data_IF_048732056618
#
_entry.id   IF_048732056618
#
_cell.length_a   1.000
_cell.length_b   1.000
_cell.length_c   1.000
_cell.angle_alpha   90.00
_cell.angle_beta   90.00
_cell.angle_gamma   90.00
#
_symmetry.space_group_name_H-M   'P 1'
#
loop_
_entity.id
_entity.type
_entity.pdbx_description
1 polymer ?
#
# COMPACT_ATOMS: atom_id res chain seq x y z
N UNK A 1 -8.38 -8.72 7.51
CA UNK A 1 -9.32 -8.40 6.65
C UNK A 1 -10.45 -7.57 7.10
N UNK A 2 -10.59 -7.83 8.24
CA UNK A 2 -11.84 -6.72 8.81
C UNK A 2 -11.22 -5.32 9.02
N UNK A 3 -10.32 -5.38 9.63
CA UNK A 3 -9.37 -4.03 9.86
C UNK A 3 -9.57 -2.61 8.57
N UNK A 4 -8.69 -3.66 7.86
CA UNK A 4 -8.48 -2.67 6.47
C UNK A 4 -9.82 -2.49 5.64
N UNK A 5 -10.91 -3.07 5.98
CA UNK A 5 -12.03 -2.49 5.48
C UNK A 5 -12.81 -1.61 6.32
N UNK A 6 -12.54 -1.50 7.68
CA UNK A 6 -13.18 -0.38 8.37
C UNK A 6 -12.18 0.53 8.01
N UNK A 7 -11.14 0.54 8.12
CA UNK A 7 -9.94 1.38 8.11
C UNK A 7 -10.37 2.38 6.80
N UNK A 8 -10.45 1.70 5.32
CA UNK A 8 -10.79 2.38 4.17
C UNK A 8 -12.20 2.48 3.83
N UNK A 9 -12.89 1.83 4.07
CA UNK A 9 -14.38 2.16 4.39
C UNK A 9 -15.10 3.00 5.04
N UNK A 10 -14.89 3.71 5.78
CA UNK A 10 -15.22 4.53 6.83
C UNK A 10 -16.03 3.82 8.24
N UNK A 11 -15.22 2.32 8.80
CA UNK A 11 -16.04 2.30 9.41
C UNK A 11 -15.42 2.06 10.64
N UNK A 12 -13.98 2.97 10.75
CA UNK A 12 -13.54 3.66 11.95
C UNK A 12 -13.46 5.24 11.90
N UNK A 13 -13.52 5.80 11.18
CA UNK A 13 -13.80 7.30 10.84
C UNK A 13 -14.35 7.80 9.48
N UNK A 14 -14.75 9.36 9.29
CA UNK A 14 -15.14 9.30 8.28
C UNK A 14 -14.33 9.49 7.21
N UNK A 15 -14.31 8.63 6.00
CA UNK A 15 -13.60 8.69 5.07
C UNK A 15 -13.06 9.95 4.21
N UNK A 16 -13.79 11.13 4.65
CA UNK A 16 -13.26 12.07 4.00
C UNK A 16 -12.07 12.81 4.58
N UNK A 17 -11.32 11.91 5.98
CA UNK A 17 -10.23 12.39 6.76
C UNK A 17 -9.03 11.75 5.84
N UNK A 18 -9.26 10.89 4.64
CA UNK A 18 -8.19 10.71 3.63
C UNK A 18 -7.72 12.15 2.65
N UNK A 19 -9.05 12.52 2.71
CA UNK A 19 -8.55 14.17 1.59
C UNK A 19 -7.58 15.31 2.56
N UNK A 20 -8.30 15.34 4.01
CA UNK A 20 -7.85 15.96 4.84
C UNK A 20 -5.92 15.58 5.07
N UNK A 21 -5.58 14.04 5.25
CA UNK A 21 -4.39 13.54 5.32
C UNK A 21 -3.91 13.01 3.74
N UNK A 22 -4.04 13.89 3.05
CA UNK A 22 -3.59 13.70 1.70
C UNK A 22 -2.25 14.04 1.36
N UNK A 23 -1.69 14.31 2.11
CA UNK A 23 -0.33 14.92 2.06
C UNK A 23 0.95 12.89 2.20
N UNK A 24 1.79 13.35 1.25
CA UNK A 24 2.46 12.12 1.26
C UNK A 24 3.58 12.17 0.79
N UNK A 25 4.04 11.62 1.58
CA UNK A 25 6.05 12.36 1.50
C UNK A 25 6.63 11.44 1.12
N UNK A 26 7.65 11.49 -0.30
CA UNK A 26 8.67 10.52 -0.40
C UNK A 26 9.44 10.09 0.47
N UNK A 27 9.50 8.93 0.92
CA UNK A 27 10.92 7.98 1.26
C UNK A 27 12.43 8.32 0.69
N UNK A 28 13.58 7.79 1.64
CA UNK A 28 14.93 7.61 0.79
C UNK A 28 14.83 6.65 -0.81
N UNK A 29 15.77 7.08 -1.36
CA UNK A 29 15.75 6.46 -2.74
C UNK A 29 15.36 5.25 -2.92
N UNK A 30 16.05 4.58 -1.99
CA UNK A 30 16.20 2.92 -2.08
C UNK A 30 14.76 2.38 -1.80
N UNK A 31 14.03 3.17 -1.12
CA UNK A 31 12.63 2.60 -0.79
C UNK A 31 11.78 3.64 -1.83
N UNK A 32 12.14 3.59 -2.70
CA UNK A 32 11.56 3.78 -4.13
C UNK A 32 10.89 2.90 -4.80
N UNK A 33 9.43 2.90 -4.81
CA UNK A 33 8.11 4.25 -5.02
C UNK A 33 7.25 4.40 -3.85
N UNK A 34 7.80 4.51 -2.76
CA UNK A 34 6.91 4.03 -1.76
C UNK A 34 7.04 5.62 -1.19
N UNK A 35 5.77 5.87 -0.96
CA UNK A 35 5.63 7.46 0.08
C UNK A 35 4.89 6.99 1.16
N UNK A 36 4.86 8.15 1.90
CA UNK A 36 4.66 8.03 3.55
C UNK A 36 3.34 9.18 3.89
N UNK A 37 2.27 8.99 4.73
CA UNK A 37 1.24 9.52 4.83
C UNK A 37 0.18 9.14 5.41
N UNK A 38 -0.52 10.66 6.10
CA UNK A 38 -1.78 9.78 7.36
C UNK A 38 -1.77 7.81 8.35
N UNK A 39 -0.11 7.80 8.53
CA UNK A 39 -0.10 6.58 9.03
C UNK A 39 -0.01 5.62 8.30
N UNK A 40 0.33 5.42 6.99
CA UNK A 40 -0.26 4.27 5.47
C UNK A 40 1.22 4.56 4.70
N UNK A 41 1.64 3.74 3.95
CA UNK A 41 2.48 3.77 3.03
C UNK A 41 1.67 4.01 1.45
N UNK A 42 1.54 4.45 0.80
CA UNK A 42 1.18 4.81 -0.38
C UNK A 42 2.33 4.55 -1.47
N UNK A 43 1.66 3.58 -2.36
CA UNK A 43 2.81 3.09 -3.36
C UNK A 43 2.13 3.46 -4.86
N UNK A 44 2.80 4.36 -6.23
CA UNK A 44 2.17 4.20 -6.95
C UNK A 44 2.78 3.68 -7.93
N UNK A 45 1.53 3.24 -8.53
CA UNK A 45 1.33 1.73 -9.62
C UNK A 45 1.64 2.37 -10.86
N UNK A 46 1.67 3.58 -11.40
CA UNK A 46 1.72 4.26 -12.85
C UNK A 46 3.43 4.56 -12.94
N UNK A 47 4.18 4.36 -13.01
CA UNK A 47 5.39 4.12 -12.61
C UNK A 47 6.67 3.50 -13.38
N UNK A 48 8.13 3.58 -13.24
CA UNK A 48 8.86 3.22 -14.02
C UNK A 48 8.79 1.60 -13.22
N UNK A 49 8.62 1.59 -11.85
CA UNK A 49 8.89 0.30 -11.29
C UNK A 49 7.77 -0.47 -11.75
N UNK A 50 6.44 -0.57 -12.54
CA UNK A 50 5.80 -1.14 -12.88
C UNK A 50 5.51 -1.04 -14.71
N UNK A 51 7.35 -0.69 -15.30
CA UNK A 51 6.81 -0.23 -16.35
C UNK A 51 5.49 0.57 -17.06
N UNK A 52 4.74 1.26 -16.52
CA UNK A 52 4.11 2.18 -16.43
C UNK A 52 3.00 1.13 -16.87
N UNK A 53 2.51 0.15 -16.51
CA UNK A 53 1.75 -0.95 -16.63
C UNK A 53 0.52 -0.89 -15.70
N UNK A 54 0.53 -0.88 -14.89
CA UNK A 54 -0.25 0.04 -13.50
C UNK A 54 -0.97 1.21 -12.98
N UNK A 55 -2.30 1.12 -12.75
CA UNK A 55 -2.85 2.51 -12.54
C UNK A 55 -3.21 2.62 -11.39
N UNK A 56 -2.89 3.94 -10.65
CA UNK A 56 -3.90 4.18 -9.15
C UNK A 56 -2.33 3.95 -8.12
N UNK A 57 -2.75 3.64 -7.02
CA UNK A 57 -1.65 3.37 -5.97
C UNK A 57 -1.99 1.97 -4.70
N UNK A 58 -1.89 1.22 -4.55
CA UNK A 58 -1.76 0.71 -3.16
C UNK A 58 -1.42 1.73 -2.12
N UNK A 59 -2.59 1.79 -1.32
CA UNK A 59 -2.55 1.94 0.39
C UNK A 59 -2.74 1.26 1.35
N UNK A 60 -1.92 1.24 2.13
CA UNK A 60 -1.76 0.19 3.40
C UNK A 60 -0.32 -0.08 3.92
N UNK A 61 0.13 -0.71 4.56
CA UNK A 61 1.46 -1.22 5.07
C UNK A 61 2.01 -2.29 5.14
N UNK A 62 3.81 -2.66 4.73
CA UNK A 62 4.10 -3.73 5.03
C UNK A 62 5.26 -3.98 6.07
N UNK A 63 5.11 -4.68 7.03
CA UNK A 63 5.47 -4.90 7.89
C UNK A 63 7.29 -5.29 7.83
N UNK A 64 8.01 -5.14 8.58
CA UNK A 64 9.43 -5.45 8.34
C UNK A 64 10.02 -7.13 8.57
N UNK A 65 8.91 -7.59 9.26
CA UNK A 65 8.87 -9.19 9.69
C UNK A 65 7.73 -9.95 8.65
N UNK A 66 7.51 -9.42 7.35
CA UNK A 66 6.88 -10.64 6.67
C UNK A 66 5.63 -9.95 6.31
N UNK A 67 4.86 -9.65 7.50
CA UNK A 67 3.42 -9.12 7.51
C UNK A 67 2.75 -7.69 6.66
N UNK A 68 1.73 -7.95 5.92
CA UNK A 68 1.49 -7.15 4.95
C UNK A 68 -0.07 -6.85 4.82
N UNK A 69 -0.33 -5.73 4.20
CA UNK A 69 -1.88 -5.43 4.29
C UNK A 69 -2.09 -4.18 3.40
N UNK A 70 -2.78 -4.54 2.11
CA UNK A 70 -2.90 -3.26 1.24
C UNK A 70 -3.93 -3.00 0.28
N UNK A 71 -4.71 -2.39 0.09
CA UNK A 71 -5.88 -1.96 0.03
C UNK A 71 -5.70 -1.24 -1.77
N UNK A 72 -6.41 -1.34 -2.89
CA UNK A 72 -6.41 -0.92 -4.28
C UNK A 72 -7.51 -0.31 -4.66
N UNK A 73 -7.92 0.51 -4.38
CA UNK A 73 -9.34 1.29 -4.59
C UNK A 73 -9.30 1.14 -5.99
N UNK A 74 -8.59 0.79 -7.34
CA UNK A 74 -9.14 1.30 -8.78
C UNK A 74 -9.82 -0.55 -9.23
N UNK A 75 -9.65 -1.01 -8.32
CA UNK A 75 -10.60 -2.79 -8.21
C UNK A 75 -11.06 -3.71 -6.81
N UNK A 76 -11.42 -2.15 -5.97
CA UNK A 76 -11.89 -2.85 -4.83
C UNK A 76 -11.42 -3.81 -4.24
N UNK A 77 -9.96 -3.49 -4.27
CA UNK A 77 -9.16 -5.58 -3.90
C UNK A 77 -8.02 -5.20 -2.68
N UNK A 78 -8.32 -6.27 -1.90
CA UNK A 78 -7.44 -6.23 -0.73
C UNK A 78 -6.81 -7.25 -0.33
N UNK A 79 -5.40 -7.16 -0.03
CA UNK A 79 -4.38 -8.19 -0.04
C UNK A 79 -4.10 -7.90 0.70
N UNK A 80 -3.86 -9.21 1.87
CA UNK A 80 -3.23 -9.03 3.04
C UNK A 80 -2.77 -10.71 3.25
N UNK A 81 -1.25 -10.85 3.70
CA UNK A 81 -0.90 -11.72 3.89
C UNK A 81 0.59 -12.17 5.23
N UNK A 82 1.25 -13.13 5.28
CA UNK A 82 2.39 -13.22 6.07
C UNK A 82 3.09 -13.59 5.24
N UNK A 83 4.65 -13.43 5.10
CA UNK A 83 5.55 -14.28 4.85
C UNK A 83 6.51 -14.90 5.65
N UNK A 84 6.96 -16.35 5.74
CA UNK A 84 7.49 -16.44 7.03
C UNK A 84 9.47 -16.37 6.15
N UNK A 85 9.75 -15.21 5.76
CA UNK A 85 10.77 -14.84 5.92
C UNK A 85 11.04 -13.48 6.06
N UNK A 86 12.60 -12.90 6.61
CA UNK A 86 12.55 -11.63 7.08
C UNK A 86 13.79 -11.19 6.12
N UNK A 87 14.47 -11.91 5.36
CA UNK A 87 15.78 -11.78 4.75
C UNK A 87 15.38 -10.66 3.17
N UNK A 88 14.22 -10.78 2.87
CA UNK A 88 14.17 -9.64 1.72
C UNK A 88 12.74 -8.70 2.35
N UNK A 89 12.60 -7.63 2.96
CA UNK A 89 11.32 -7.47 3.23
C UNK A 89 10.83 -6.18 2.61
N UNK A 90 11.65 -6.79 1.14
CA UNK A 90 10.54 -5.94 -0.18
C UNK A 90 9.59 -6.76 -0.48
N UNK A 91 9.55 -7.93 -0.50
CA UNK A 91 8.77 -8.85 -0.69
C UNK A 91 7.82 -8.67 -0.71
N UNK A 92 7.16 -8.63 0.32
CA UNK A 92 5.65 -8.61 -0.07
C UNK A 92 5.15 -7.32 -0.73
N UNK A 93 5.80 -6.57 -0.65
CA UNK A 93 5.41 -4.97 -1.62
C UNK A 93 4.96 -5.73 -2.93
N UNK A 94 6.60 -6.07 -3.56
CA UNK A 94 6.81 -6.66 -5.04
C UNK A 94 5.49 -7.60 -5.23
N UNK A 95 5.07 -8.55 -4.70
CA UNK A 95 4.04 -9.27 -4.67
C UNK A 95 2.89 -8.57 -4.64
N UNK A 96 2.43 -8.03 -3.70
CA UNK A 96 1.14 -6.24 -3.76
C UNK A 96 0.71 -6.10 -4.92
N UNK A 97 2.07 -5.05 -5.13
CA UNK A 97 2.49 -4.79 -6.65
C UNK A 97 1.64 -5.41 -8.03
N UNK A 98 2.60 -6.93 -8.04
CA UNK A 98 2.30 -7.97 -9.03
C UNK A 98 1.20 -8.43 -9.24
N UNK A 99 0.06 -8.35 -7.81
CA UNK A 99 -1.10 -8.46 -7.99
C UNK A 99 -2.20 -7.60 -8.41
N UNK A 100 -1.75 -6.21 -8.06
CA UNK A 100 -2.77 -5.37 -8.43
C UNK A 100 -2.34 -4.75 -10.19
N UNK A 101 -1.41 -5.14 -10.67
CA UNK A 101 -1.17 -4.93 -12.26
C UNK A 101 -1.69 -6.11 -13.24
#
# INVERSE_FOLDING_TARGET
MTFLKAFFGGGLFNISIFDELSSCNKLQASMSPICYGGGYMRIPLNGLTTLFMGKGELKGHSGSTGSFAFYYPIKDLFIIGNLNQMANAALPIKLSMRIAI
#
